data_IF_057771424725
#
_entry.id   IF_057771424725
#
_cell.length_a   1.000
_cell.length_b   1.000
_cell.length_c   1.000
_cell.angle_alpha   90.00
_cell.angle_beta   90.00
_cell.angle_gamma   90.00
#
_symmetry.space_group_name_H-M   'P 1'
#
loop_
_entity.id
_entity.type
_entity.pdbx_description
1 polymer ?
#
# COMPACT_ATOMS: atom_id res chain seq x y z
N UNK A 1 4.52 19.56 2.89
CA UNK A 1 2.77 20.02 3.36
C UNK A 1 3.29 20.76 4.29
N UNK A 2 2.71 22.06 4.30
CA UNK A 2 2.48 23.10 5.00
C UNK A 2 1.36 22.67 6.57
N UNK A 3 0.42 21.87 6.94
CA UNK A 3 0.10 21.81 7.66
C UNK A 3 -0.39 20.22 8.06
N UNK A 4 -0.53 19.58 8.95
CA UNK A 4 -0.60 17.95 9.43
C UNK A 4 -2.07 17.91 9.21
N UNK A 5 -3.05 18.68 9.20
CA UNK A 5 -4.32 18.60 9.36
C UNK A 5 -4.86 18.36 8.10
N UNK A 6 -5.10 18.74 6.98
CA UNK A 6 -5.22 18.61 5.64
C UNK A 6 -5.86 19.55 5.27
N UNK A 7 -6.21 20.63 5.92
CA UNK A 7 -7.04 21.92 5.78
C UNK A 7 -6.37 22.57 4.16
N UNK A 8 -7.40 22.78 3.66
CA UNK A 8 -6.87 23.21 2.30
C UNK A 8 -6.07 24.47 2.21
N UNK A 9 -4.78 24.98 2.03
CA UNK A 9 -3.64 25.85 1.73
C UNK A 9 -2.67 25.95 0.85
N UNK A 10 -2.77 27.04 0.17
CA UNK A 10 -2.16 27.13 -0.69
C UNK A 10 -0.59 26.28 -1.34
N UNK A 11 0.43 26.28 0.12
CA UNK A 11 1.56 25.70 0.36
C UNK A 11 1.19 24.21 0.43
N UNK A 12 0.00 23.83 0.68
CA UNK A 12 -0.26 22.48 1.05
C UNK A 12 -0.55 21.46 -0.22
N UNK A 13 0.60 21.31 -0.78
CA UNK A 13 0.76 20.45 -1.89
C UNK A 13 1.49 19.40 -1.98
N UNK A 14 1.00 17.59 -2.46
CA UNK A 14 1.47 16.53 -2.61
C UNK A 14 1.66 15.64 -4.07
N UNK A 15 2.20 14.57 -4.08
CA UNK A 15 1.82 14.19 -5.41
C UNK A 15 1.11 12.87 -5.14
N UNK A 16 0.45 11.98 -5.70
CA UNK A 16 0.00 10.58 -5.21
C UNK A 16 1.06 9.55 -4.76
N UNK A 17 2.15 9.72 -6.00
CA UNK A 17 3.53 8.95 -4.99
C UNK A 17 3.40 9.55 -3.80
N UNK A 18 4.12 10.58 -3.28
CA UNK A 18 4.10 10.93 -2.15
C UNK A 18 3.45 10.45 -0.93
N UNK A 19 1.66 10.70 -0.99
CA UNK A 19 0.99 9.97 -0.38
C UNK A 19 0.69 8.24 -0.34
N UNK A 20 1.53 7.90 -1.11
CA UNK A 20 1.75 6.02 -1.17
C UNK A 20 3.02 5.83 -0.74
N UNK A 21 4.14 6.60 -0.56
CA UNK A 21 5.41 6.38 0.10
C UNK A 21 4.44 6.71 1.63
N UNK A 22 4.19 7.61 2.73
CA UNK A 22 3.65 7.89 3.32
C UNK A 22 2.36 6.61 3.71
N UNK A 23 1.60 6.73 2.94
CA UNK A 23 0.62 4.73 3.20
C UNK A 23 2.04 3.88 3.73
N UNK A 24 2.70 3.56 2.60
CA UNK A 24 3.21 2.40 2.77
C UNK A 24 4.26 2.68 4.46
N UNK A 25 4.74 3.81 4.82
CA UNK A 25 5.45 3.50 5.78
C UNK A 25 4.15 3.47 6.92
N UNK A 26 3.12 3.98 6.86
CA UNK A 26 2.13 4.11 8.27
C UNK A 26 1.80 2.44 8.55
N UNK A 27 1.27 1.67 6.96
CA UNK A 27 1.60 0.02 7.36
C UNK A 27 2.79 -0.47 7.80
N UNK A 28 3.77 -0.19 7.56
CA UNK A 28 5.14 -0.53 7.73
C UNK A 28 5.34 -0.52 9.37
N UNK A 29 5.59 1.21 9.83
CA UNK A 29 6.06 0.82 11.13
C UNK A 29 4.64 1.25 11.89
N UNK A 30 3.81 1.45 11.71
CA UNK A 30 2.64 1.73 12.76
C UNK A 30 1.40 0.48 12.22
N UNK A 31 1.61 -0.39 12.12
CA UNK A 31 0.69 -1.46 12.07
C UNK A 31 -0.38 -1.56 12.83
N UNK A 32 -0.32 -1.36 14.14
CA UNK A 32 -1.74 -0.97 15.43
C UNK A 32 -2.46 -0.51 14.81
N UNK A 33 -1.93 0.84 14.59
CA UNK A 33 -2.64 1.92 14.39
C UNK A 33 -3.62 2.01 12.89
N UNK A 34 -2.37 1.00 11.97
CA UNK A 34 -3.45 0.91 10.88
C UNK A 34 -4.45 -0.04 11.02
N UNK A 35 -4.90 -0.68 11.82
CA UNK A 35 -5.78 -1.54 12.04
C UNK A 35 -7.28 -0.52 12.21
N UNK A 36 -7.02 0.48 12.60
CA UNK A 36 -8.34 1.86 12.47
C UNK A 36 -8.69 1.70 11.00
N UNK A 37 -7.58 1.82 9.84
CA UNK A 37 -8.43 2.33 9.01
C UNK A 37 -9.52 1.55 8.38
N UNK A 38 -9.30 0.26 8.66
CA UNK A 38 -10.36 -0.88 8.18
C UNK A 38 -11.55 -0.96 8.79
N UNK A 39 -11.78 -0.32 10.46
CA UNK A 39 -13.12 0.02 10.78
C UNK A 39 -14.34 0.69 9.77
N UNK A 40 -15.51 0.52 9.58
CA UNK A 40 -16.70 0.77 9.28
C UNK A 40 -16.97 1.89 9.37
N UNK A 41 -17.43 2.15 10.89
CA UNK A 41 -18.03 3.13 11.43
C UNK A 41 -17.31 3.27 12.79
N UNK A 42 -17.93 3.95 13.42
CA UNK A 42 -17.01 4.58 14.73
C UNK A 42 -18.01 5.94 15.01
N UNK A 43 -18.33 5.19 16.45
CA UNK A 43 -18.82 5.88 17.47
C UNK A 43 -18.27 6.76 18.58
N UNK A 44 -18.65 8.04 19.13
CA UNK A 44 -18.17 9.37 19.99
C UNK A 44 -19.32 9.76 21.01
N UNK A 45 -18.80 9.89 22.02
CA UNK A 45 -19.58 10.61 22.99
C UNK A 45 -19.27 12.07 22.36
N UNK A 46 -20.23 13.26 22.21
CA UNK A 46 -20.70 14.42 22.09
C UNK A 46 -20.77 15.06 23.38
N UNK A 47 -19.70 16.07 23.68
CA UNK A 47 -19.79 16.80 24.79
C UNK A 47 -21.04 17.52 24.88
N UNK A 48 -21.84 17.07 25.76
CA UNK A 48 -23.19 18.07 26.09
C UNK A 48 -24.49 17.33 24.90
N UNK A 49 -24.05 16.27 24.37
CA UNK A 49 -25.56 15.94 23.68
C UNK A 49 -24.87 13.97 23.56
N UNK A 50 -26.03 13.63 22.35
CA UNK A 50 -26.07 12.28 22.31
C UNK A 50 -24.88 11.60 20.84
N UNK A 51 -24.37 10.48 21.38
CA UNK A 51 -23.42 9.92 20.82
C UNK A 51 -23.50 9.77 19.45
N UNK A 52 -22.62 10.20 18.52
CA UNK A 52 -22.19 10.57 17.24
C UNK A 52 -21.84 9.43 17.08
N UNK A 53 -22.53 8.03 15.77
CA UNK A 53 -22.25 7.41 14.98
C UNK A 53 -21.66 8.04 13.03
N UNK A 54 -20.75 7.54 12.68
CA UNK A 54 -20.27 8.32 11.74
C UNK A 54 -19.98 6.76 10.66
N UNK A 55 -19.53 6.56 9.88
CA UNK A 55 -19.68 5.82 8.64
C UNK A 55 -18.14 5.96 8.09
N UNK A 56 -17.42 4.94 8.04
CA UNK A 56 -16.07 5.39 7.12
C UNK A 56 -16.53 5.74 6.00
N UNK A 57 -15.71 6.71 4.99
CA UNK A 57 -16.26 7.09 3.83
C UNK A 57 -15.35 6.43 2.85
N UNK A 58 -14.95 5.73 3.16
CA UNK A 58 -13.86 4.71 2.03
C UNK A 58 -14.60 3.79 1.44
N UNK A 59 -15.10 3.51 0.26
CA UNK A 59 -16.09 3.06 -0.36
C UNK A 59 -15.66 1.73 -0.64
N UNK A 60 -13.95 1.26 -0.59
CA UNK A 60 -13.74 -0.01 -0.93
C UNK A 60 -14.16 -1.08 0.24
N UNK A 61 -14.35 -0.77 1.34
CA UNK A 61 -14.43 -1.57 2.48
C UNK A 61 -15.56 -1.93 2.53
N UNK A 62 -16.72 -1.13 2.18
CA UNK A 62 -17.84 -2.10 1.75
C UNK A 62 -17.80 -2.89 0.44
N UNK A 63 -16.96 -3.32 -0.34
CA UNK A 63 -16.81 -4.19 -1.41
C UNK A 63 -16.23 -5.63 -0.89
N UNK A 64 -16.68 -6.20 -1.40
CA UNK A 64 -16.30 -8.12 -1.22
C UNK A 64 -14.94 -8.12 -1.62
N UNK A 65 -13.88 -7.08 -1.58
CA UNK A 65 -12.44 -7.65 -2.30
C UNK A 65 -11.61 -8.13 -1.32
N UNK A 66 -11.49 -7.68 0.31
CA UNK A 66 -10.73 -7.49 1.09
C UNK A 66 -10.19 -6.16 1.32
N UNK A 67 -10.11 -5.04 0.62
CA UNK A 67 -9.64 -3.64 1.00
C UNK A 67 -9.93 -3.27 2.61
N UNK A 68 -8.73 -3.11 3.31
CA UNK A 68 -8.83 -2.38 4.53
C UNK A 68 -7.89 -1.03 5.00
N UNK A 69 -7.86 -0.58 4.18
CA UNK A 69 -7.88 1.28 3.91
C UNK A 69 -7.99 1.95 2.73
N UNK A 70 -7.13 3.08 2.80
CA UNK A 70 -7.20 4.29 3.63
C UNK A 70 -7.49 5.40 3.67
N UNK A 71 -7.48 6.28 3.17
CA UNK A 71 -8.13 7.70 3.77
C UNK A 71 -8.92 8.03 2.05
N UNK A 72 -10.08 8.80 2.40
CA UNK A 72 -10.37 9.69 1.78
C UNK A 72 -10.50 11.12 1.08
N UNK A 73 -10.30 11.72 0.51
CA UNK A 73 -9.91 13.15 0.34
C UNK A 73 -11.09 13.75 -0.56
N UNK A 74 -11.20 15.06 -0.29
CA UNK A 74 -12.06 15.76 -1.37
C UNK A 74 -11.46 17.41 -0.64
N UNK A 75 -11.53 17.98 -2.04
CA UNK A 75 -11.38 19.23 -2.28
C UNK A 75 -11.95 19.85 -3.32
N UNK A 76 -12.89 21.17 -3.07
CA UNK A 76 -13.45 21.55 -4.96
C UNK A 76 -12.47 21.52 -5.67
N UNK A 77 -11.71 22.06 -5.63
CA UNK A 77 -10.44 22.17 -6.64
C UNK A 77 -9.63 20.81 -6.86
N UNK A 78 -9.23 20.15 -6.47
CA UNK A 78 -9.06 18.52 -6.97
C UNK A 78 -10.13 17.56 -6.52
N UNK A 79 -11.23 17.72 -6.55
CA UNK A 79 -12.41 16.56 -6.77
C UNK A 79 -12.26 15.70 -5.53
N UNK A 80 -12.11 14.70 -5.97
CA UNK A 80 -12.16 13.37 -4.86
C UNK A 80 -10.76 12.45 -5.24
N UNK A 81 -10.57 11.91 -3.61
CA UNK A 81 -9.40 11.16 -4.11
C UNK A 81 -9.30 10.16 -3.24
N UNK A 82 -8.96 9.21 -3.36
CA UNK A 82 -8.65 8.00 -2.39
C UNK A 82 -7.21 7.37 -2.25
N UNK A 83 -6.67 7.09 -0.80
CA UNK A 83 -5.56 6.03 -0.92
C UNK A 83 -6.31 5.09 -0.61
N UNK A 84 -5.52 3.95 -1.09
CA UNK A 84 -6.50 2.68 -0.40
C UNK A 84 -5.38 1.16 -0.71
N UNK A 85 -5.79 0.60 0.15
CA UNK A 85 -5.16 -0.22 0.34
C UNK A 85 -5.24 -2.18 0.27
N UNK A 86 -5.08 -3.41 -0.20
CA UNK A 86 -5.49 -4.69 0.01
C UNK A 86 -4.47 -5.14 0.17
N UNK A 87 -4.37 -6.56 1.28
CA UNK A 87 -4.43 -7.92 1.37
C UNK A 87 -4.25 -8.98 1.11
N UNK A 88 -3.82 -9.67 0.14
CA UNK A 88 -3.99 -10.91 -0.05
C UNK A 88 -3.06 -11.78 -0.68
N UNK A 89 -3.39 -13.47 -0.09
CA UNK A 89 -1.75 -14.04 0.20
C UNK A 89 -0.42 -13.57 0.20
N UNK A 90 -0.57 -12.77 1.61
CA UNK A 90 0.84 -12.22 1.52
C UNK A 90 1.22 -11.08 1.12
N UNK A 91 0.57 -10.76 0.01
CA UNK A 91 1.07 -9.79 -1.01
C UNK A 91 -0.08 -8.29 -0.55
N UNK A 92 0.86 -7.53 -0.18
CA UNK A 92 -0.26 -5.67 0.06
C UNK A 92 0.06 -4.67 -1.22
N UNK A 93 -0.87 -4.30 -1.29
CA UNK A 93 -0.86 -3.81 -2.52
C UNK A 93 -1.78 -2.12 -2.34
N UNK A 94 -0.98 -0.90 -2.55
CA UNK A 94 -1.37 -0.07 -2.01
C UNK A 94 -1.98 1.10 -3.60
N UNK A 95 -2.87 1.48 -3.88
CA UNK A 95 -2.95 2.15 -4.71
C UNK A 95 -3.84 3.75 -4.25
N UNK A 96 -3.56 4.58 -5.09
CA UNK A 96 -3.48 6.03 -4.56
C UNK A 96 -4.16 7.10 -5.79
N UNK A 97 -5.00 7.04 -6.01
CA UNK A 97 -6.08 8.31 -7.02
C UNK A 97 -5.95 9.51 -6.78
N UNK A 98 -6.16 10.85 -7.25
CA UNK A 98 -6.83 12.07 -7.14
C UNK A 98 -7.32 12.85 -8.33
N UNK A 99 -8.13 13.72 -8.24
CA UNK A 99 -8.93 14.31 -9.27
C UNK A 99 -9.95 13.25 -10.07
N UNK A 100 -10.84 12.14 -8.92
CA UNK A 100 -11.92 11.87 -9.89
C UNK A 100 -13.04 13.09 -9.63
N UNK A 101 -13.98 12.84 -10.80
CA UNK A 101 -15.18 13.93 -10.59
C UNK A 101 -16.21 13.98 -9.95
N UNK A 102 -16.27 12.52 -9.76
CA UNK A 102 -17.18 12.09 -8.74
C UNK A 102 -16.93 10.68 -7.18
N UNK A 103 -17.81 10.79 -6.57
CA UNK A 103 -17.71 9.78 -5.64
C UNK A 103 -17.52 7.56 -6.61
N UNK A 104 -18.90 7.87 -7.57
CA UNK A 104 -19.06 6.64 -8.05
C UNK A 104 -17.70 6.51 -9.20
N UNK A 105 -17.05 7.35 -9.38
CA UNK A 105 -15.75 6.98 -10.11
C UNK A 105 -14.68 7.09 -9.66
N UNK A 106 -14.32 7.43 -8.15
CA UNK A 106 -13.17 6.95 -7.27
C UNK A 106 -13.32 5.61 -6.98
N UNK A 107 -14.60 5.68 -6.41
CA UNK A 107 -14.99 4.26 -6.18
C UNK A 107 -14.70 3.01 -7.29
N UNK A 108 -15.12 3.37 -8.60
CA UNK A 108 -14.96 2.33 -9.65
C UNK A 108 -13.61 2.45 -10.42
N UNK A 109 -12.75 3.30 -9.86
CA UNK A 109 -11.49 3.44 -10.96
C UNK A 109 -10.61 2.92 -9.67
N UNK A 110 -10.55 3.21 -8.13
CA UNK A 110 -9.25 2.51 -7.51
C UNK A 110 -9.75 1.32 -7.38
N UNK A 111 -10.63 0.48 -7.05
CA UNK A 111 -11.50 -0.78 -7.35
C UNK A 111 -10.79 -1.38 -8.62
N UNK A 112 -10.87 -0.86 -9.64
CA UNK A 112 -9.95 -1.60 -11.13
C UNK A 112 -8.89 -1.72 -10.88
N UNK A 113 -7.47 -0.57 -10.35
CA UNK A 113 -6.64 -0.20 -10.08
C UNK A 113 -6.12 -1.73 -9.33
N UNK A 114 -6.83 -1.22 -7.83
CA UNK A 114 -6.20 -2.41 -7.14
C UNK A 114 -6.79 -4.13 -7.35
N UNK A 115 -7.73 -3.76 -8.16
CA UNK A 115 -7.63 -5.77 -9.24
C UNK A 115 -6.75 -5.87 -10.60
N UNK A 116 -6.64 -4.92 -10.82
CA UNK A 116 -5.42 -4.85 -12.41
C UNK A 116 -3.96 -5.58 -11.25
N UNK A 117 -3.79 -4.75 -10.29
CA UNK A 117 -2.30 -5.53 -9.52
C UNK A 117 -2.73 -6.53 -8.92
N UNK A 118 -3.42 -6.92 -8.74
CA UNK A 118 -3.72 -8.39 -7.75
C UNK A 118 -4.02 -9.48 -9.15
N UNK A 119 -4.80 -8.89 -10.24
CA UNK A 119 -4.34 -9.94 -11.10
C UNK A 119 -3.82 -10.18 -12.15
N UNK A 120 -2.34 -9.16 -12.80
CA UNK A 120 -1.69 -9.10 -13.59
C UNK A 120 -0.15 -8.79 -13.55
N UNK A 121 0.47 -9.32 -11.52
CA UNK A 121 1.74 -9.61 -11.16
C UNK A 121 1.67 -10.11 -10.14
N UNK A 122 2.58 -11.34 -9.73
CA UNK A 122 3.25 -11.84 -8.97
C UNK A 122 4.00 -11.58 -7.94
N UNK A 123 3.99 -11.88 -6.60
CA UNK A 123 5.21 -11.79 -6.33
C UNK A 123 5.95 -13.00 -5.85
N UNK A 124 7.35 -13.01 -5.91
CA UNK A 124 8.48 -14.14 -6.68
C UNK A 124 9.17 -13.62 -5.24
N UNK A 125 9.47 -14.61 -4.48
CA UNK A 125 10.62 -14.82 -3.86
C UNK A 125 11.85 -15.27 -3.96
N UNK A 126 12.70 -14.29 -4.97
CA UNK A 126 14.02 -14.40 -4.66
C UNK A 126 15.02 -15.08 -4.28
N UNK A 127 15.36 -14.83 -2.84
CA UNK A 127 15.84 -15.30 -2.19
C UNK A 127 15.39 -15.73 -0.40
N UNK A 128 15.87 -16.85 0.35
CA UNK A 128 15.52 -16.63 1.90
C UNK A 128 16.69 -15.89 2.99
N UNK A 129 15.95 -15.87 3.65
CA UNK A 129 16.94 -14.83 4.50
C UNK A 129 18.03 -16.36 5.32
N UNK A 130 19.53 -16.15 5.23
CA UNK A 130 20.09 -17.06 6.08
C UNK A 130 19.92 -18.05 4.77
N UNK A 131 19.27 -18.97 4.15
CA UNK A 131 20.08 -20.50 3.07
C UNK A 131 20.73 -19.44 2.43
N UNK A 132 21.61 -20.40 1.83
CA UNK A 132 22.57 -20.36 0.78
C UNK A 132 21.71 -19.95 -0.52
N UNK A 133 22.39 -19.10 -0.85
CA UNK A 133 21.73 -17.79 -2.05
C UNK A 133 22.53 -18.46 -3.43
N UNK A 134 23.93 -18.36 -3.29
CA UNK A 134 24.96 -18.72 -4.19
C UNK A 134 26.14 -19.16 -3.47
N UNK A 135 27.23 -19.31 -4.50
CA UNK A 135 28.65 -19.56 -4.16
C UNK A 135 29.69 -18.66 -5.32
N UNK A 136 30.39 -18.02 -4.20
CA UNK A 136 31.47 -16.79 -5.05
C UNK A 136 32.35 -17.88 -5.31
N UNK A 137 33.53 -17.84 -6.34
CA UNK A 137 34.62 -17.83 -6.20
C UNK A 137 35.86 -17.05 -4.90
N UNK A 138 36.65 -17.67 -4.39
CA UNK A 138 37.40 -16.15 -3.86
C UNK A 138 38.66 -16.30 -4.17
N UNK A 139 39.05 -15.23 -5.29
CA UNK A 139 40.89 -15.87 -5.71
C UNK A 139 41.63 -15.41 -4.64
N UNK A 140 42.57 -16.14 -4.65
CA UNK A 140 43.91 -16.11 -3.56
C UNK A 140 43.07 -16.20 -1.94
N UNK A 141 41.76 -16.77 -1.43
CA UNK A 141 41.47 -17.06 -0.34
C UNK A 141 41.77 -18.69 -0.09
N UNK A 142 42.33 -18.49 1.37
CA UNK A 142 41.84 -19.77 1.79
C UNK A 142 41.24 -20.72 1.64
N UNK A 143 39.87 -20.44 1.48
CA UNK A 143 38.51 -21.24 0.79
C UNK A 143 38.29 -20.98 -0.48
N UNK A 144 38.27 -22.12 -2.01
CA UNK A 144 38.13 -21.55 -3.28
C UNK A 144 36.50 -21.01 -3.54
N UNK A 145 35.64 -21.38 -2.57
CA UNK A 145 34.58 -21.12 -2.76
C UNK A 145 33.59 -20.32 -1.24
N UNK A 146 32.95 -19.23 -1.38
CA UNK A 146 32.44 -18.95 0.02
C UNK A 146 30.77 -18.97 -0.50
N UNK A 147 29.96 -19.40 0.81
CA UNK A 147 28.55 -19.38 0.83
C UNK A 147 28.02 -17.74 0.62
N UNK A 148 27.01 -17.16 -0.13
CA UNK A 148 26.70 -15.98 -0.19
C UNK A 148 24.93 -16.13 0.37
N UNK A 149 24.44 -15.55 1.54
CA UNK A 149 23.25 -15.38 1.90
C UNK A 149 22.36 -13.85 2.08
N UNK A 150 22.13 -13.77 1.94
CA UNK A 150 20.91 -12.59 2.20
C UNK A 150 20.46 -12.02 3.57
N UNK A 151 20.34 -11.36 4.39
CA UNK A 151 19.98 -10.41 5.77
C UNK A 151 18.66 -11.02 5.76
N UNK A 152 18.33 -10.63 4.35
CA UNK A 152 16.40 -10.82 4.65
C UNK A 152 15.66 -11.36 3.23
N UNK A 153 14.57 -12.31 3.49
CA UNK A 153 13.87 -12.52 2.06
C UNK A 153 13.27 -11.23 1.03
N UNK A 154 14.33 -11.69 0.22
CA UNK A 154 13.95 -10.78 -1.35
C UNK A 154 13.18 -11.09 -1.88
N UNK A 155 12.13 -10.20 -2.17
CA UNK A 155 10.60 -10.75 -3.54
C UNK A 155 11.00 -9.83 -4.41
N UNK A 156 10.46 -10.30 -5.48
CA UNK A 156 9.98 -9.04 -6.34
C UNK A 156 8.68 -9.24 -7.40
N UNK A 157 8.25 -8.35 -7.80
CA UNK A 157 6.94 -8.12 -8.42
C UNK A 157 7.11 -8.29 -9.85
N UNK A 158 6.59 -9.32 -10.21
CA UNK A 158 6.54 -8.94 -11.47
C UNK A 158 5.40 -9.23 -12.48
N UNK A 159 5.47 -9.21 -14.05
CA UNK A 159 3.96 -9.21 -14.79
C UNK A 159 3.80 -10.77 -14.84
N UNK A 160 2.57 -11.03 -14.70
CA UNK A 160 2.14 -12.75 -14.51
C UNK A 160 2.52 -12.99 -15.99
N UNK A 161 2.79 -14.20 -16.27
CA UNK A 161 3.82 -14.69 -17.10
C UNK A 161 4.99 -14.77 -17.60
N UNK A 162 5.67 -13.51 -16.71
CA UNK A 162 6.90 -13.17 -16.79
C UNK A 162 8.21 -13.50 -16.24
N UNK A 163 7.75 -14.70 -14.99
CA UNK A 163 8.84 -15.01 -14.11
C UNK A 163 10.13 -15.89 -14.73
N UNK A 164 9.83 -16.23 -16.28
CA UNK A 164 10.97 -17.03 -16.84
C UNK A 164 11.98 -16.39 -17.23
N UNK A 165 11.74 -15.17 -17.05
CA UNK A 165 12.17 -13.95 -18.01
C UNK A 165 13.62 -12.93 -16.78
N UNK A 166 12.99 -13.57 -15.45
CA UNK A 166 13.98 -12.91 -14.09
C UNK A 166 15.24 -13.78 -14.27
N UNK A 167 15.96 -12.94 -14.32
CA UNK A 167 17.40 -13.44 -14.36
C UNK A 167 18.89 -12.78 -13.42
N UNK A 168 18.49 -12.91 -12.21
CA UNK A 168 19.66 -12.63 -10.84
C UNK A 168 21.35 -12.60 -11.90
N UNK A 169 22.12 -11.62 -11.64
CA UNK A 169 23.11 -11.30 -11.86
C UNK A 169 23.54 -11.10 -10.66
#
# INVERSE_FOLDING_TARGET
FSNSSGINDPENYSTVRDIMLMSNYLIKNHPKYYEWFKEKEFTWDRTGGDPITQGNRNPLLYKNFGADGIKTGYLAVERYSLASSIERNGRRLVAVGSGFETKKLRSKESSKLLIYGLTNFDLIKISESEKIFDKIEVWLGRDKYVNVYTKENIFKTVKKGQKKLLKVK
#
